data_IF_011426274150
#
_entry.id   IF_011426274150
#
_cell.length_a   1.000
_cell.length_b   1.000
_cell.length_c   1.000
_cell.angle_alpha   90.00
_cell.angle_beta   90.00
_cell.angle_gamma   90.00
#
_symmetry.space_group_name_H-M   'P 1'
#
loop_
_entity.id
_entity.type
_entity.pdbx_description
1 polymer ?
#
# COMPACT_ATOMS: atom_id res chain seq x y z
N UNK A 1 -4.82 7.82 -16.94
CA UNK A 1 -4.06 8.78 -18.01
C UNK A 1 -4.09 9.73 -16.96
N UNK A 2 -2.52 10.26 -16.72
CA UNK A 2 -2.60 11.77 -16.18
C UNK A 2 -2.66 12.81 -17.54
N UNK A 3 -4.22 13.36 -17.09
CA UNK A 3 -4.66 13.98 -18.96
C UNK A 3 -3.79 15.01 -18.73
N UNK A 4 -3.20 15.67 -20.18
CA UNK A 4 -2.72 17.30 -20.67
C UNK A 4 -3.30 18.27 -20.05
N UNK A 5 -2.91 19.26 -19.12
CA UNK A 5 -3.54 20.29 -18.58
C UNK A 5 -4.25 20.00 -17.51
N UNK A 6 -3.89 18.82 -16.98
CA UNK A 6 -4.32 18.73 -15.63
C UNK A 6 -3.66 19.63 -14.76
N UNK A 7 -3.99 20.06 -13.99
CA UNK A 7 -3.29 20.91 -12.49
C UNK A 7 -2.56 19.63 -11.73
N UNK A 8 -1.55 19.72 -11.37
CA UNK A 8 -0.89 18.98 -10.29
C UNK A 8 -1.52 18.89 -9.05
N UNK A 9 -1.56 19.94 -9.08
CA UNK A 9 -2.58 19.80 -7.40
C UNK A 9 -3.48 19.23 -7.51
N UNK A 10 -4.10 18.92 -8.34
CA UNK A 10 -5.50 18.09 -8.62
C UNK A 10 -5.40 16.53 -8.94
N UNK A 11 -4.01 15.89 -9.86
CA UNK A 11 -3.71 14.97 -9.52
C UNK A 11 -2.84 14.30 -8.38
N UNK A 12 -2.35 15.65 -7.16
CA UNK A 12 -1.89 15.08 -6.11
C UNK A 12 -3.02 14.69 -4.86
N UNK A 13 -4.23 15.55 -5.37
CA UNK A 13 -5.32 15.49 -4.65
C UNK A 13 -6.46 14.13 -4.76
N UNK A 14 -5.88 13.67 -5.27
CA UNK A 14 -6.60 12.20 -6.10
C UNK A 14 -5.80 11.48 -5.73
N UNK A 15 -4.62 10.87 -6.00
CA UNK A 15 -3.42 9.68 -5.04
C UNK A 15 -3.13 10.35 -3.49
N UNK A 16 -3.73 11.32 -3.08
CA UNK A 16 -3.49 11.62 -1.82
C UNK A 16 -5.11 10.79 -1.33
N UNK A 17 -6.12 10.87 -1.62
CA UNK A 17 -7.30 10.48 -1.42
C UNK A 17 -6.72 8.67 -1.58
N UNK A 18 -6.33 8.23 -3.03
CA UNK A 18 -6.38 7.37 -3.18
C UNK A 18 -5.69 6.20 -2.12
N UNK A 19 -4.57 6.99 -1.62
CA UNK A 19 -3.12 6.37 -0.89
C UNK A 19 -4.23 6.49 0.81
N UNK A 20 -4.98 7.40 1.07
CA UNK A 20 -5.75 7.54 2.40
C UNK A 20 -6.82 5.97 1.94
N UNK A 21 -7.22 5.79 1.51
CA UNK A 21 -8.53 5.11 1.37
C UNK A 21 -7.91 3.42 1.20
N UNK A 22 -7.00 3.26 0.27
CA UNK A 22 -5.74 2.37 0.21
C UNK A 22 -5.09 1.72 2.03
N UNK A 23 -4.73 2.54 3.10
CA UNK A 23 -4.55 2.23 4.31
C UNK A 23 -5.66 2.20 5.07
N UNK A 24 -6.41 2.81 5.13
CA UNK A 24 -7.76 2.60 5.57
C UNK A 24 -8.08 1.40 5.51
N UNK A 25 -8.30 0.48 3.94
CA UNK A 25 -8.47 -0.41 3.89
C UNK A 25 -8.33 -1.82 4.29
N UNK A 26 -6.49 -1.04 4.43
CA UNK A 26 -5.61 -2.18 5.22
C UNK A 26 -5.70 -2.43 6.69
N UNK A 27 -6.43 -1.07 7.24
CA UNK A 27 -6.53 -1.08 8.71
C UNK A 27 -7.89 -1.73 9.22
N UNK A 28 -8.57 -2.17 8.00
CA UNK A 28 -9.72 -2.91 8.53
C UNK A 28 -9.26 -4.08 9.30
N UNK A 29 -8.20 -4.81 9.29
CA UNK A 29 -7.73 -6.37 9.76
C UNK A 29 -7.89 -7.35 8.95
N UNK A 30 -8.77 -7.33 7.65
CA UNK A 30 -8.65 -8.18 6.71
C UNK A 30 -8.17 -8.08 5.62
N UNK A 31 -7.64 -9.06 4.61
CA UNK A 31 -6.58 -8.37 3.81
C UNK A 31 -7.90 -8.27 2.39
N UNK A 32 -9.11 -9.10 2.90
CA UNK A 32 -10.22 -8.76 1.79
C UNK A 32 -10.38 -7.03 1.29
N UNK A 33 -10.71 -6.45 2.37
CA UNK A 33 -10.83 -4.91 1.91
C UNK A 33 -9.72 -4.08 1.15
N UNK A 34 -8.13 -4.28 0.98
CA UNK A 34 -7.62 -3.65 0.13
C UNK A 34 -8.08 -4.24 -1.39
N UNK A 35 -7.89 -5.15 -1.40
CA UNK A 35 -8.04 -6.43 -2.65
C UNK A 35 -8.51 -5.58 -4.20
N UNK A 36 -9.18 -4.47 -3.84
CA UNK A 36 -9.73 -3.63 -5.23
C UNK A 36 -8.76 -2.82 -5.58
N UNK A 37 -7.62 -2.73 -4.84
CA UNK A 37 -6.48 -1.72 -4.83
C UNK A 37 -5.45 -2.46 -5.50
N UNK A 38 -5.26 -3.72 -5.86
CA UNK A 38 -4.42 -4.60 -6.59
C UNK A 38 -4.96 -4.89 -7.69
N UNK A 39 -3.76 -4.99 -9.08
CA UNK A 39 -4.17 -6.13 -9.74
C UNK A 39 -4.01 -7.06 -9.72
N UNK A 40 -4.78 -8.10 -10.42
CA UNK A 40 -4.29 -9.25 -10.17
C UNK A 40 -3.44 -10.49 -10.93
N UNK A 41 -3.47 -9.89 -12.23
CA UNK A 41 -2.82 -10.07 -12.74
C UNK A 41 -1.20 -11.09 -13.05
N UNK A 42 -1.52 -12.65 -13.91
CA UNK A 42 -0.06 -13.35 -13.38
C UNK A 42 1.65 -12.72 -13.73
N UNK A 43 1.98 -12.90 -12.89
CA UNK A 43 3.74 -12.55 -13.07
C UNK A 43 3.84 -10.69 -11.96
N UNK A 44 3.27 -11.03 -11.48
CA UNK A 44 3.26 -9.56 -10.55
C UNK A 44 3.99 -9.96 -9.28
N UNK A 45 4.94 -9.08 -8.81
CA UNK A 45 5.47 -9.14 -7.81
C UNK A 45 5.07 -8.10 -6.45
N UNK A 46 5.31 -8.02 -5.37
CA UNK A 46 4.89 -7.46 -4.33
C UNK A 46 6.16 -7.48 -3.59
N UNK A 47 6.44 -6.63 -2.76
CA UNK A 47 7.70 -6.45 -1.57
C UNK A 47 6.85 -6.24 -0.46
N UNK A 48 6.98 -6.54 0.70
CA UNK A 48 6.44 -6.43 2.10
C UNK A 48 7.94 -6.41 3.53
N UNK A 49 7.71 -6.12 4.24
CA UNK A 49 8.72 -5.88 5.10
C UNK A 49 9.21 -7.33 5.22
N UNK A 50 7.82 -8.44 5.36
CA UNK A 50 8.65 -9.88 5.54
C UNK A 50 7.25 -10.18 4.45
N UNK A 51 7.48 -11.71 4.15
CA UNK A 51 8.91 -12.30 3.81
C UNK A 51 9.36 -11.66 2.40
N UNK A 52 10.24 -12.02 2.27
CA UNK A 52 11.57 -11.64 0.77
C UNK A 52 10.69 -11.00 -0.18
N UNK A 53 9.59 -11.91 -0.44
CA UNK A 53 8.33 -11.32 -1.76
C UNK A 53 6.96 -11.94 -1.61
N UNK A 54 6.31 -11.29 -2.47
CA UNK A 54 5.15 -12.22 -2.93
C UNK A 54 5.06 -12.23 -4.12
N UNK A 55 4.33 -13.39 -4.71
CA UNK A 55 4.07 -13.21 -6.05
C UNK A 55 2.59 -13.35 -6.38
N UNK A 56 1.96 -12.20 -6.95
CA UNK A 56 0.89 -12.28 -6.61
C UNK A 56 0.02 -11.98 -6.06
N UNK A 57 -1.02 -10.98 -6.57
CA UNK A 57 -2.05 -11.08 -5.02
C UNK A 57 -2.64 -12.38 -4.42
N UNK A 58 -2.93 -13.05 -4.89
CA UNK A 58 -3.41 -14.30 -4.26
C UNK A 58 -2.69 -14.92 -3.02
N UNK A 59 -0.55 -14.58 -3.85
CA UNK A 59 -0.07 -14.85 -1.93
C UNK A 59 0.09 -13.70 -1.28
N UNK A 60 0.26 -12.85 -1.90
CA UNK A 60 0.25 -11.56 -0.57
C UNK A 60 -1.07 -11.61 0.08
N UNK A 61 -2.23 -12.13 -0.50
CA UNK A 61 -3.35 -11.79 0.21
C UNK A 61 -3.66 -12.99 1.51
N UNK A 62 -2.97 -14.01 1.16
CA UNK A 62 -3.31 -15.33 1.63
C UNK A 62 -2.11 -14.75 2.84
N UNK A 63 -0.87 -14.43 2.28
CA UNK A 63 0.65 -14.26 3.61
C UNK A 63 0.19 -13.30 4.76
N UNK A 64 -0.23 -12.23 4.09
CA UNK A 64 -0.54 -10.68 5.23
C UNK A 64 -1.89 -11.43 5.86
N UNK A 65 -2.70 -12.24 5.69
CA UNK A 65 -3.77 -12.69 6.34
C UNK A 65 -3.61 -13.09 7.44
N UNK A 66 -2.69 -14.48 6.75
CA UNK A 66 -2.51 -15.54 7.76
C UNK A 66 -1.25 -15.01 9.05
N UNK A 67 -0.31 -14.55 8.26
CA UNK A 67 1.07 -14.22 8.66
C UNK A 67 1.05 -12.79 10.06
N UNK A 68 0.21 -12.13 9.72
CA UNK A 68 0.04 -10.97 10.29
C UNK A 68 -1.27 -10.65 10.81
N UNK A 69 -2.20 -10.38 9.93
CA UNK A 69 -3.81 -10.04 10.26
C UNK A 69 -4.57 -11.02 11.29
N UNK A 70 -4.32 -12.07 11.17
CA UNK A 70 -5.12 -13.05 12.23
C UNK A 70 -4.49 -12.93 13.06
N UNK A 71 -3.11 -12.35 13.41
CA UNK A 71 -2.13 -12.05 15.10
C UNK A 71 -2.34 -10.62 15.87
N UNK A 72 -3.53 -9.93 14.69
CA UNK A 72 -3.71 -8.59 15.41
C UNK A 72 -5.09 -8.38 15.69
N UNK A 73 -5.10 -7.91 17.00
CA UNK A 73 -6.28 -7.42 17.10
C UNK A 73 -6.51 -6.08 17.02
N UNK A 74 -5.60 -4.80 16.74
CA UNK A 74 -5.93 -3.57 15.97
C UNK A 74 -4.96 -3.45 15.06
N UNK A 75 -4.98 -2.78 13.85
CA UNK A 75 -4.13 -2.19 12.83
C UNK A 75 -4.44 -1.18 12.32
N UNK A 76 -3.34 -0.16 12.58
CA UNK A 76 -3.82 0.80 11.80
C UNK A 76 -2.53 1.94 11.39
N UNK A 77 -2.89 1.53 9.84
CA UNK A 77 -2.00 2.26 8.95
C UNK A 77 -2.14 3.43 8.22
N UNK A 78 -1.44 4.50 8.29
CA UNK A 78 -1.52 5.86 7.87
C UNK A 78 -0.37 6.47 6.88
N UNK A 79 -0.59 7.13 5.84
CA UNK A 79 0.27 7.58 5.34
C UNK A 79 1.06 9.04 5.31
N UNK A 80 2.59 9.50 5.89
CA UNK A 80 2.43 10.98 5.88
C UNK A 80 2.15 11.89 5.28
N UNK A 81 2.40 13.19 5.48
CA UNK A 81 2.01 14.55 5.01
C UNK A 81 3.19 14.16 3.22
N UNK A 82 4.22 14.02 3.27
CA UNK A 82 5.15 13.69 2.24
C UNK A 82 5.21 12.90 0.75
N UNK A 83 3.77 13.48 0.11
CA UNK A 83 3.19 12.21 -0.48
C UNK A 83 4.12 12.51 -2.50
N UNK A 84 4.85 12.12 -3.07
CA UNK A 84 5.38 12.55 -4.25
C UNK A 84 4.96 11.57 -4.90
N UNK A 85 3.92 12.55 -6.41
CA UNK A 85 3.10 11.62 -7.82
C UNK A 85 3.97 11.86 -8.65
N UNK A 86 4.37 11.04 -9.07
CA UNK A 86 5.06 11.41 -10.52
C UNK A 86 4.34 10.09 -11.96
N UNK A 87 3.36 10.53 -13.02
CA UNK A 87 2.74 9.85 -13.39
C UNK A 87 3.32 10.23 -15.00
N UNK A 88 3.23 9.34 -16.04
CA UNK A 88 2.97 9.45 -17.41
C UNK A 88 2.16 8.60 -18.09
N UNK A 89 1.23 8.86 -18.81
CA UNK A 89 0.10 8.16 -19.56
C UNK A 89 -0.16 7.65 -18.19
N UNK A 90 -0.39 5.98 -19.02
CA UNK A 90 -1.35 5.10 -17.81
C UNK A 90 -0.63 5.00 -16.69
N UNK A 91 0.67 5.18 -16.34
CA UNK A 91 1.34 4.80 -15.25
C UNK A 91 1.66 6.20 -14.12
N UNK A 92 1.68 5.55 -12.92
CA UNK A 92 1.61 6.31 -12.04
C UNK A 92 2.48 5.92 -10.82
N UNK A 93 3.62 6.95 -10.16
CA UNK A 93 4.21 5.96 -9.04
C UNK A 93 4.23 6.76 -7.65
N UNK A 94 3.97 6.48 -6.61
CA UNK A 94 3.67 7.36 -5.54
C UNK A 94 4.91 6.61 -4.50
N UNK A 95 5.41 7.60 -3.89
CA UNK A 95 6.40 7.84 -2.65
C UNK A 95 5.97 8.38 -1.51
N UNK A 96 5.75 7.65 -0.87
CA UNK A 96 5.51 8.37 1.02
C UNK A 96 5.69 7.52 2.02
N UNK A 97 6.20 8.34 3.61
CA UNK A 97 6.40 7.34 4.26
C UNK A 97 5.21 7.29 5.07
N UNK A 98 4.79 6.18 5.74
CA UNK A 98 3.82 5.61 6.24
C UNK A 98 4.18 5.23 7.32
N UNK A 99 3.21 5.22 8.15
CA UNK A 99 3.56 4.55 9.68
C UNK A 99 1.98 3.52 10.06
N UNK A 100 3.05 2.38 10.71
CA UNK A 100 1.70 1.13 11.00
C UNK A 100 1.93 1.25 12.12
N UNK A 101 0.74 0.55 12.97
CA UNK A 101 0.62 0.21 14.95
C UNK A 101 0.31 -0.40 14.16
N UNK A 102 0.31 -1.61 15.53
CA UNK A 102 -0.11 -3.21 15.60
C UNK A 102 -0.19 -3.49 17.06
N UNK A 103 -1.66 -4.17 17.26
CA UNK A 103 -1.71 -4.50 18.51
C UNK A 103 -1.92 -5.96 18.44
N UNK A 104 -0.96 -6.75 18.67
CA UNK A 104 -1.33 -8.74 18.88
C UNK A 104 -2.48 -8.40 19.68
N UNK A 105 -3.14 -10.15 19.53
CA UNK A 105 -4.16 -10.35 20.30
C UNK A 105 -3.74 -10.49 21.94
N UNK A 106 -2.26 -10.71 21.96
CA UNK A 106 -1.62 -10.92 23.39
C UNK A 106 -1.34 -9.62 23.90
N UNK A 107 -1.75 -8.17 23.41
CA UNK A 107 -1.53 -6.86 23.38
C UNK A 107 -0.59 -6.12 23.96
N UNK A 108 0.28 -7.01 22.84
CA UNK A 108 1.62 -6.11 22.95
C UNK A 108 1.31 -5.24 21.54
N UNK A 109 1.82 -3.76 21.80
CA UNK A 109 1.50 -2.90 20.90
C UNK A 109 3.21 -2.81 20.11
N UNK A 110 2.95 -2.70 18.50
CA UNK A 110 4.22 -2.50 17.91
C UNK A 110 4.10 -1.12 16.98
N UNK A 111 4.64 -0.69 16.58
CA UNK A 111 4.83 0.90 16.02
C UNK A 111 6.22 0.47 15.22
N UNK A 112 6.10 1.05 13.17
CA UNK A 112 7.02 1.25 12.83
C UNK A 112 6.78 2.33 11.85
N UNK A 113 8.02 2.59 11.46
CA UNK A 113 7.86 3.93 10.36
C UNK A 113 8.36 2.73 9.18
N UNK A 114 7.50 3.32 7.74
CA UNK A 114 8.00 2.91 6.80
C UNK A 114 8.30 3.62 5.55
N UNK A 115 8.41 2.72 4.42
CA UNK A 115 8.84 3.85 3.78
C UNK A 115 7.98 2.90 2.32
N UNK A 116 7.45 3.46 1.49
CA UNK A 116 6.16 3.04 0.52
C UNK A 116 6.30 3.54 -0.74
N UNK A 117 6.60 2.73 -1.80
CA UNK A 117 6.00 3.04 -3.65
C UNK A 117 5.11 2.11 -3.71
N UNK A 118 4.78 2.76 -4.65
CA UNK A 118 3.44 1.93 -5.35
C UNK A 118 3.72 2.53 -6.81
N UNK A 119 3.68 1.49 -7.61
CA UNK A 119 3.18 1.57 -9.12
C UNK A 119 1.67 1.07 -9.43
N UNK A 120 1.28 2.43 -10.14
CA UNK A 120 -0.16 1.91 -10.31
C UNK A 120 -0.52 2.17 -12.11
N UNK A 121 -1.22 1.33 -12.23
CA UNK A 121 -1.76 1.72 -13.49
C UNK A 121 -3.16 1.74 -13.77
N UNK A 122 -3.45 2.76 -14.43
CA UNK A 122 -4.53 2.91 -15.03
C UNK A 122 -5.62 2.14 -15.48
N UNK A 123 -6.61 1.61 -15.12
CA UNK A 123 -7.26 0.64 -16.04
C UNK A 123 -9.07 1.02 -16.22
N UNK A 124 -9.49 1.23 -17.04
CA UNK A 124 -10.29 2.38 -17.07
C UNK A 124 -11.01 3.01 -16.30
N UNK A 125 -11.87 3.30 -15.46
CA UNK A 125 -11.68 4.70 -14.17
C UNK A 125 -10.82 4.49 -12.82
N UNK A 126 -10.55 3.47 -13.14
CA UNK A 126 -9.67 2.86 -11.60
C UNK A 126 -8.08 2.72 -11.62
N UNK A 127 -7.68 3.07 -10.77
CA UNK A 127 -6.05 3.10 -10.80
C UNK A 127 -5.81 1.61 -9.91
N UNK A 128 -4.70 0.69 -10.24
CA UNK A 128 -4.86 -0.33 -9.84
C UNK A 128 -3.27 -0.83 -9.84
N UNK A 129 -2.73 -1.17 -8.42
CA UNK A 129 -1.24 -1.48 -8.27
C UNK A 129 -1.04 -2.92 -8.79
N UNK A 130 0.34 -2.54 -9.71
CA UNK A 130 1.26 -3.61 -10.51
C UNK A 130 2.05 -3.98 -9.82
N UNK A 131 2.46 -3.07 -8.63
CA UNK A 131 3.77 -3.23 -7.99
C UNK A 131 3.85 -2.72 -6.74
N UNK A 132 3.99 -2.93 -5.80
CA UNK A 132 4.55 -2.20 -4.48
C UNK A 132 5.63 -2.65 -3.59
N UNK A 133 6.32 -2.09 -3.05
CA UNK A 133 7.73 -1.82 -1.95
C UNK A 133 6.98 -1.63 -0.75
N UNK A 134 7.05 -2.42 0.36
CA UNK A 134 7.24 -1.21 1.56
C UNK A 134 8.53 -2.34 2.50
N UNK A 135 9.47 -1.17 2.81
CA UNK A 135 10.05 -1.56 3.62
C UNK A 135 10.08 -0.89 4.97
N UNK A 136 11.40 -1.14 5.55
CA UNK A 136 11.32 -0.66 7.54
C UNK A 136 12.77 -0.58 7.34
N UNK A 137 13.37 0.59 7.70
CA UNK A 137 15.06 0.56 7.91
C UNK A 137 15.95 -0.57 8.81
N UNK A 138 16.39 -0.78 9.29
CA UNK A 138 17.37 -1.74 9.67
C UNK A 138 17.08 -1.58 11.59
N UNK A 139 16.91 -1.84 12.20
CA UNK A 139 16.61 -1.71 13.71
C UNK A 139 18.22 -1.25 14.26
N UNK A 140 18.03 0.10 14.82
CA UNK A 140 18.42 0.70 15.70
C UNK A 140 19.71 2.17 14.49
N UNK A 141 18.51 1.82 13.54
CA UNK A 141 19.37 2.94 12.27
C UNK A 141 18.78 4.36 12.34
#
# INVERSE_FOLDING_TARGET
MLEPGRSRGAEDTAFRKLIDSYCEAWSTGTADAPAKFYAKDNGLVFYDVAPFAYHGWKELHDGVQKEFLDNASEIKLTAGRDLKVTGRGMIARTIVPMHLMERSKNGKTTEMDLRYTGIWEKRGASWVLVHDHLSAPLAGS
#
